data_IF_504853879319
#
_entry.id   IF_504853879319
#
_cell.length_a   1.000
_cell.length_b   1.000
_cell.length_c   1.000
_cell.angle_alpha   90.00
_cell.angle_beta   90.00
_cell.angle_gamma   90.00
#
_symmetry.space_group_name_H-M   'P 1'
#
loop_
_entity.id
_entity.type
_entity.pdbx_description
1 polymer ?
#
# COMPACT_ATOMS: atom_id res chain seq x y z
N UNK A 1 -8.50 5.84 -19.72
CA UNK A 1 -7.31 5.44 -19.83
C UNK A 1 -6.74 3.88 -19.73
N UNK A 2 -7.20 3.92 -18.03
CA UNK A 2 -6.76 2.84 -17.56
C UNK A 2 -7.91 1.35 -17.87
N UNK A 3 -9.00 1.40 -17.75
CA UNK A 3 -9.55 0.09 -17.76
C UNK A 3 -9.35 -0.23 -19.42
N UNK A 4 -9.63 0.63 -20.11
CA UNK A 4 -9.02 0.19 -21.77
C UNK A 4 -7.99 -0.54 -21.59
N UNK A 5 -6.61 -0.01 -21.10
CA UNK A 5 -4.98 -0.57 -21.39
C UNK A 5 -5.65 -2.13 -20.40
N UNK A 6 -6.29 -1.97 -19.43
CA UNK A 6 -6.60 -3.47 -18.77
C UNK A 6 -7.36 -4.68 -19.68
N UNK A 7 -8.32 -4.51 -19.90
CA UNK A 7 -9.08 -5.01 -20.88
C UNK A 7 -8.46 -5.82 -21.57
N UNK A 8 -7.55 -4.85 -22.66
CA UNK A 8 -6.98 -5.28 -23.80
C UNK A 8 -5.34 -6.03 -23.72
N UNK A 9 -5.07 -6.43 -22.55
CA UNK A 9 -3.75 -7.22 -21.42
C UNK A 9 -4.29 -8.24 -21.08
N UNK A 10 -5.74 -8.64 -21.28
CA UNK A 10 -5.83 -9.87 -20.47
C UNK A 10 -5.78 -11.02 -21.28
N UNK A 11 -5.07 -12.18 -20.35
CA UNK A 11 -4.27 -13.00 -20.64
C UNK A 11 -4.36 -13.78 -19.43
N UNK A 12 -4.05 -14.95 -19.24
CA UNK A 12 -3.70 -16.08 -18.32
C UNK A 12 -1.96 -16.53 -17.98
N UNK A 13 -1.02 -15.48 -18.39
CA UNK A 13 0.34 -15.39 -18.20
C UNK A 13 0.62 -15.04 -16.96
N UNK A 14 0.24 -14.08 -16.82
CA UNK A 14 0.66 -12.94 -15.18
C UNK A 14 -0.27 -13.04 -14.02
N UNK A 15 -0.47 -13.50 -13.25
CA UNK A 15 -1.97 -12.94 -12.56
C UNK A 15 -1.45 -11.84 -11.44
N UNK A 16 -2.76 -10.81 -11.16
CA UNK A 16 -2.02 -9.79 -9.78
C UNK A 16 -2.70 -10.37 -9.02
N UNK A 17 -2.15 -10.78 -7.53
CA UNK A 17 -2.89 -10.91 -6.45
C UNK A 17 -3.91 -10.07 -5.59
N UNK A 18 -3.59 -8.84 -6.20
CA UNK A 18 -4.42 -8.22 -5.56
C UNK A 18 -5.73 -7.70 -5.74
N UNK A 19 -6.17 -7.89 -7.11
CA UNK A 19 -7.40 -8.15 -7.72
C UNK A 19 -7.82 -8.92 -8.24
N UNK A 20 -6.96 -10.00 -8.35
CA UNK A 20 -7.23 -11.73 -9.29
C UNK A 20 -7.33 -11.95 -10.56
N UNK A 21 -6.76 -10.60 -11.24
CA UNK A 21 -7.04 -10.92 -12.70
C UNK A 21 -5.61 -10.89 -13.16
N UNK A 22 -5.99 -11.83 -14.39
CA UNK A 22 -4.77 -12.52 -15.46
C UNK A 22 -4.68 -11.25 -16.22
N UNK A 23 -3.49 -11.25 -16.47
CA UNK A 23 -3.06 -10.50 -17.53
C UNK A 23 -2.05 -10.99 -18.98
N UNK A 24 -1.72 -11.22 -20.33
CA UNK A 24 -0.92 -11.46 -21.03
C UNK A 24 0.65 -11.21 -20.91
N UNK A 25 0.39 -9.97 -20.21
CA UNK A 25 1.93 -9.16 -19.85
C UNK A 25 1.40 -8.21 -18.91
N UNK A 26 2.27 -7.35 -18.11
CA UNK A 26 2.28 -6.17 -17.22
C UNK A 26 2.77 -5.28 -17.99
N UNK A 27 3.13 -4.11 -17.86
CA UNK A 27 3.47 -2.90 -18.49
C UNK A 27 4.92 -3.09 -17.75
N UNK A 28 5.94 -2.20 -18.47
CA UNK A 28 7.34 -1.54 -18.08
C UNK A 28 6.59 -0.36 -17.06
N UNK A 29 7.85 -0.60 -16.46
CA UNK A 29 8.26 0.91 -15.33
C UNK A 29 9.72 0.81 -14.67
N UNK A 30 9.58 2.13 -14.71
CA UNK A 30 11.10 2.62 -14.30
C UNK A 30 11.49 4.19 -14.94
N UNK A 31 12.28 4.73 -13.42
CA UNK A 31 13.11 6.25 -14.03
C UNK A 31 14.17 6.14 -14.39
N UNK A 32 15.22 5.59 -14.17
CA UNK A 32 16.64 5.80 -14.36
C UNK A 32 16.65 4.51 -15.17
N UNK A 33 16.28 3.01 -14.49
CA UNK A 33 16.09 1.92 -15.60
C UNK A 33 15.15 1.36 -16.13
N UNK A 34 14.10 1.22 -17.03
CA UNK A 34 13.03 0.60 -17.37
C UNK A 34 12.86 -0.85 -17.29
N UNK A 35 12.02 -1.43 -16.35
CA UNK A 35 12.22 -2.80 -16.16
C UNK A 35 11.35 -3.58 -17.06
N UNK A 36 11.21 -4.03 -17.89
CA UNK A 36 9.60 -4.96 -18.25
C UNK A 36 8.43 -6.20 -17.82
N UNK A 37 7.66 -5.69 -18.26
CA UNK A 37 6.82 -6.80 -17.38
C UNK A 37 6.37 -6.55 -15.60
N UNK A 38 6.46 -5.57 -15.39
CA UNK A 38 6.89 -5.16 -13.63
C UNK A 38 5.46 -4.59 -13.02
N UNK A 39 4.97 -3.27 -14.54
CA UNK A 39 3.51 -3.13 -13.47
C UNK A 39 2.14 -3.24 -13.93
N UNK A 40 1.35 -4.05 -12.98
CA UNK A 40 0.28 -4.52 -14.06
C UNK A 40 -0.77 -3.35 -13.96
N UNK A 41 -1.58 -4.00 -15.16
CA UNK A 41 -2.81 -2.93 -15.65
C UNK A 41 -3.58 -2.62 -15.35
N UNK A 42 -4.45 -3.22 -14.29
CA UNK A 42 -5.56 -3.16 -13.10
C UNK A 42 -5.17 -2.70 -12.11
N UNK A 43 -4.30 -2.71 -11.17
CA UNK A 43 -4.08 -2.10 -9.78
C UNK A 43 -2.88 -0.56 -9.71
N UNK A 44 -2.07 -0.64 -10.90
CA UNK A 44 -0.95 -0.26 -11.47
C UNK A 44 0.26 -0.97 -10.11
N UNK A 45 -0.30 -2.11 -9.65
CA UNK A 45 0.88 -2.54 -8.45
C UNK A 45 2.24 -3.31 -9.06
N UNK A 46 3.48 -2.70 -8.22
CA UNK A 46 4.75 -3.24 -9.06
C UNK A 46 5.01 -4.41 -7.69
N UNK A 47 5.69 -5.36 -8.18
CA UNK A 47 6.42 -6.15 -7.50
C UNK A 47 6.45 -6.16 -6.00
N UNK A 48 6.74 -5.38 -5.20
CA UNK A 48 6.81 -5.19 -4.02
C UNK A 48 5.46 -4.60 -3.43
N UNK A 49 4.97 -4.53 -4.21
CA UNK A 49 3.08 -4.64 -3.32
C UNK A 49 1.98 -5.36 -4.01
N UNK A 50 2.66 -6.58 -4.75
CA UNK A 50 2.29 -7.83 -4.61
C UNK A 50 3.09 -8.34 -3.89
N UNK A 51 4.17 -8.43 -3.47
CA UNK A 51 4.72 -9.54 -2.57
C UNK A 51 4.02 -9.08 -1.07
N UNK A 52 3.97 -7.87 -0.74
CA UNK A 52 3.26 -7.35 0.50
C UNK A 52 1.80 -7.37 0.79
N UNK A 53 1.42 -7.13 -0.19
CA UNK A 53 -0.06 -8.13 0.07
C UNK A 53 -0.74 -9.85 -0.57
N UNK A 54 0.29 -10.36 -0.57
CA UNK A 54 0.86 -11.80 -0.57
C UNK A 54 0.92 -12.03 0.97
N UNK A 55 2.15 -11.63 1.26
CA UNK A 55 2.56 -11.19 2.93
C UNK A 55 1.09 -11.11 4.16
N UNK A 56 0.19 -9.87 3.80
CA UNK A 56 -0.68 -9.85 4.48
C UNK A 56 -1.57 -11.02 4.38
N UNK A 57 -2.37 -11.45 3.10
CA UNK A 57 -3.18 -12.72 3.04
C UNK A 57 -2.43 -13.90 3.59
N UNK A 58 -0.94 -14.06 3.59
CA UNK A 58 -0.40 -15.90 4.05
C UNK A 58 -0.01 -15.72 5.35
N UNK A 59 0.81 -14.70 6.12
CA UNK A 59 1.49 -14.50 6.89
C UNK A 59 0.77 -13.81 8.36
N UNK A 60 -0.34 -13.17 7.85
CA UNK A 60 -0.86 -11.90 9.07
C UNK A 60 -2.16 -12.09 9.04
N UNK A 61 -3.35 -12.10 10.20
CA UNK A 61 -4.43 -11.87 10.34
C UNK A 61 -5.18 -10.36 9.50
N UNK A 62 -4.31 -9.80 8.80
CA UNK A 62 -5.29 -8.33 8.15
C UNK A 62 -6.58 -8.87 7.69
N UNK A 63 -6.34 -9.49 6.85
CA UNK A 63 -7.95 -9.86 6.32
C UNK A 63 -8.81 -10.73 6.88
N UNK A 64 -8.82 -10.83 8.23
CA UNK A 64 -9.67 -11.87 8.78
C UNK A 64 -9.91 -11.01 10.45
N UNK A 65 -9.06 -10.34 11.20
CA UNK A 65 -9.29 -10.06 12.55
C UNK A 65 -9.43 -8.25 12.15
N UNK A 66 -10.19 -8.20 12.84
CA UNK A 66 -11.00 -6.50 13.40
C UNK A 66 -9.46 -6.08 13.96
N UNK A 67 -9.11 -4.57 12.87
CA UNK A 67 -8.05 -4.31 12.99
C UNK A 67 -7.86 -2.69 12.72
N UNK A 68 -7.68 -2.24 13.65
CA UNK A 68 -7.25 -0.34 13.51
C UNK A 68 -6.17 -0.27 12.88
N UNK A 69 -6.03 0.08 11.41
CA UNK A 69 -5.04 0.08 10.64
C UNK A 69 -4.43 1.75 10.21
N UNK A 70 -3.30 2.13 10.49
CA UNK A 70 -2.43 3.09 10.21
C UNK A 70 -1.58 2.93 8.87
N UNK A 71 -1.84 3.67 7.74
CA UNK A 71 -0.97 3.50 6.74
C UNK A 71 -0.55 4.93 6.24
N UNK A 72 0.91 5.15 6.40
CA UNK A 72 1.88 5.67 5.76
C UNK A 72 2.15 6.41 4.35
N UNK A 73 1.98 6.98 3.93
CA UNK A 73 2.50 7.46 2.26
C UNK A 73 1.57 6.58 1.75
N UNK A 74 0.03 6.69 1.41
CA UNK A 74 -0.72 5.28 0.97
C UNK A 74 -0.48 5.54 -0.29
N UNK A 75 -0.24 3.84 -0.58
CA UNK A 75 -0.08 3.75 -2.47
C UNK A 75 -1.30 3.34 -2.95
N UNK A 76 -1.63 3.66 -4.21
CA UNK A 76 -3.17 3.62 -4.80
C UNK A 76 -3.12 1.77 -5.03
N UNK A 77 -2.39 1.73 -5.19
CA UNK A 77 -2.50 0.02 -4.82
C UNK A 77 -3.06 -0.40 -4.23
N UNK A 78 -3.51 -0.49 -2.82
CA UNK A 78 -4.01 -0.44 -1.78
C UNK A 78 -4.87 -0.06 -0.96
N UNK A 79 -5.01 1.26 -1.43
CA UNK A 79 -6.11 2.48 -0.81
C UNK A 79 -7.71 1.69 -0.79
N UNK A 80 -7.80 1.48 -1.88
CA UNK A 80 -9.12 1.38 -2.59
C UNK A 80 -9.11 -0.31 -2.09
N UNK A 81 -8.50 -0.84 -2.16
CA UNK A 81 -8.45 -2.27 -1.65
C UNK A 81 -8.94 -2.24 0.27
N UNK A 82 -7.92 -1.71 0.59
CA UNK A 82 -8.34 -1.74 2.13
C UNK A 82 -8.99 -1.13 2.72
N UNK A 83 -9.89 0.35 2.11
CA UNK A 83 -11.19 0.97 2.19
C UNK A 83 -12.29 0.09 2.61
N UNK A 84 -11.97 -1.15 1.25
CA UNK A 84 -13.53 -1.93 1.12
C UNK A 84 -13.29 -3.26 2.32
N UNK A 85 -12.58 -3.18 2.82
CA UNK A 85 -12.47 -4.26 3.59
C UNK A 85 -13.61 -4.56 5.32
N UNK A 86 -14.11 -4.83 5.35
CA UNK A 86 -15.16 -4.73 6.73
C UNK A 86 -14.27 -4.74 7.91
N UNK A 87 -13.67 -5.90 8.14
CA UNK A 87 -12.93 -6.29 9.27
C UNK A 87 -11.84 -4.87 9.53
N UNK A 88 -11.65 -3.74 8.79
CA UNK A 88 -10.73 -3.00 9.16
C UNK A 88 -10.98 -1.68 9.13
N UNK A 89 -10.87 -0.72 10.33
CA UNK A 89 -10.68 0.61 10.51
C UNK A 89 -9.63 1.25 9.74
N UNK A 90 -9.64 1.70 8.68
CA UNK A 90 -8.25 2.18 8.18
C UNK A 90 -8.39 3.48 7.96
N UNK A 91 -7.60 3.99 8.49
CA UNK A 91 -6.63 5.21 8.53
C UNK A 91 -5.39 5.40 7.30
N UNK A 92 -5.20 6.66 6.61
CA UNK A 92 -4.15 6.86 5.99
C UNK A 92 -3.69 8.47 6.51
N UNK A 93 -2.04 8.32 6.34
CA UNK A 93 -1.43 9.82 7.03
C UNK A 93 -0.39 9.96 5.81
N UNK A 94 0.14 11.08 5.32
CA UNK A 94 1.13 11.63 4.89
C UNK A 94 1.07 13.53 5.40
N UNK A 95 2.52 13.43 5.01
CA UNK A 95 2.87 15.26 5.15
C UNK A 95 2.14 15.57 4.41
N UNK A 96 1.82 15.46 2.77
CA UNK A 96 1.95 15.84 1.59
C UNK A 96 1.16 15.82 0.45
N UNK A 97 0.40 14.22 0.92
CA UNK A 97 -0.28 13.53 0.20
C UNK A 97 -1.52 13.95 0.12
N UNK A 98 -2.29 14.22 -0.88
CA UNK A 98 -3.29 14.87 -1.07
C UNK A 98 -4.86 13.90 -1.27
N UNK A 99 -4.36 12.87 -1.09
CA UNK A 99 -5.08 11.11 -1.01
C UNK A 99 -4.73 10.52 0.36
N UNK A 100 -4.24 11.32 1.90
CA UNK A 100 -4.37 10.99 2.72
C UNK A 100 -5.68 11.43 3.82
N UNK A 101 -6.23 10.23 4.50
CA UNK A 101 -7.03 11.13 5.51
C UNK A 101 -6.35 12.10 6.32
N UNK A 102 -5.68 12.02 7.20
CA UNK A 102 -4.75 12.87 7.88
C UNK A 102 -3.82 13.18 7.65
N UNK A 103 -3.31 14.95 7.53
CA UNK A 103 -2.25 15.36 7.25
C UNK A 103 -1.31 14.97 8.65
N UNK A 104 0.18 14.56 8.52
CA UNK A 104 1.19 14.36 10.16
C UNK A 104 2.27 14.01 9.64
N UNK A 105 2.77 14.51 10.12
CA UNK A 105 4.46 14.43 10.79
C UNK A 105 4.70 13.34 11.08
N UNK A 106 5.44 11.96 10.76
CA UNK A 106 5.69 10.85 11.16
C UNK A 106 6.43 11.09 12.47
N UNK A 107 6.90 12.28 12.71
CA UNK A 107 7.78 12.67 13.76
C UNK A 107 6.65 13.06 15.17
N UNK A 108 5.80 13.79 14.94
CA UNK A 108 4.52 13.99 15.71
C UNK A 108 2.70 13.80 15.44
N UNK A 109 2.70 12.93 15.93
CA UNK A 109 1.48 11.69 15.07
C UNK A 109 0.13 13.09 16.35
N UNK A 110 -0.67 12.89 15.32
CA UNK A 110 -1.69 13.79 16.11
C UNK A 110 -3.61 12.59 16.58
N UNK A 111 -2.44 11.42 16.88
CA UNK A 111 -2.98 10.10 17.68
C UNK A 111 -2.63 9.64 19.13
N UNK A 112 -3.72 9.60 19.84
CA UNK A 112 -3.66 8.74 20.90
C UNK A 112 -2.58 7.51 21.13
N UNK A 113 -1.80 7.61 22.05
CA UNK A 113 -1.16 6.45 22.83
C UNK A 113 -2.39 5.13 22.26
N UNK A 114 -1.65 3.94 21.27
CA UNK A 114 -2.26 2.75 21.07
C UNK A 114 -3.48 2.76 20.75
N UNK A 115 -3.76 3.29 19.78
CA UNK A 115 -4.56 3.84 18.50
C UNK A 115 -4.73 2.95 17.32
N UNK A 116 -3.83 2.25 17.40
CA UNK A 116 -3.59 1.12 16.05
C UNK A 116 -3.23 -0.56 16.68
N UNK A 117 -3.73 -1.29 15.62
CA UNK A 117 -3.28 -2.44 15.93
C UNK A 117 -1.82 -2.87 14.94
N UNK A 118 -2.02 -2.13 13.96
CA UNK A 118 -1.25 -2.28 12.47
C UNK A 118 -0.80 -0.93 11.64
N UNK A 119 0.39 -1.09 11.65
CA UNK A 119 1.09 0.29 10.84
C UNK A 119 1.42 -0.21 9.79
N UNK A 120 1.16 0.48 8.41
CA UNK A 120 1.63 0.24 7.32
C UNK A 120 2.91 1.15 6.82
N UNK A 121 4.03 1.43 6.74
CA UNK A 121 5.18 2.70 6.89
C UNK A 121 6.76 2.26 5.64
N UNK A 122 5.45 1.77 4.41
CA UNK A 122 7.08 1.38 3.39
C UNK A 122 6.98 2.43 2.77
N UNK A 123 8.62 2.65 2.04
CA UNK A 123 9.56 3.68 1.87
C UNK A 123 9.53 5.49 2.35
N UNK A 124 9.15 5.47 3.68
CA UNK A 124 8.95 6.60 3.78
C UNK A 124 10.24 6.82 5.14
N UNK A 125 10.96 5.69 5.91
CA UNK A 125 11.71 5.88 7.26
C UNK A 125 12.88 6.29 6.51
N UNK A 126 13.39 6.03 5.26
CA UNK A 126 14.83 6.28 4.43
C UNK A 126 14.73 7.87 4.55
N UNK A 127 13.27 8.89 4.59
CA UNK A 127 13.76 9.95 3.88
C UNK A 127 13.38 10.50 5.16
N UNK A 128 13.33 10.37 6.51
CA UNK A 128 13.26 10.95 7.46
C UNK A 128 14.46 11.71 8.22
N UNK A 129 14.92 12.50 8.87
CA UNK A 129 15.98 12.79 9.15
C UNK A 129 16.10 12.31 10.49
N UNK A 130 15.23 12.29 11.48
CA UNK A 130 14.99 12.00 13.17
C UNK A 130 14.06 10.11 12.77
N UNK A 131 14.36 9.51 12.33
CA UNK A 131 13.93 8.23 11.95
C UNK A 131 13.82 7.43 13.55
N UNK A 132 14.38 7.78 14.55
CA UNK A 132 14.62 7.52 15.60
C UNK A 132 12.95 7.90 16.43
N UNK A 133 13.41 8.89 16.16
CA UNK A 133 11.84 10.00 16.73
C UNK A 133 10.57 9.33 16.04
N UNK A 134 10.73 9.16 14.52
CA UNK A 134 9.80 8.42 14.32
C UNK A 134 9.40 7.11 14.49
N UNK A 135 10.27 6.58 14.59
CA UNK A 135 10.19 4.96 15.35
C UNK A 135 9.09 5.31 16.69
N UNK A 136 9.61 5.95 17.11
CA UNK A 136 9.01 5.95 18.96
C UNK A 136 7.79 6.22 18.62
N UNK A 137 7.28 7.27 17.26
CA UNK A 137 5.77 7.76 17.59
C UNK A 137 4.94 6.61 17.07
N UNK A 138 5.32 5.62 16.06
CA UNK A 138 5.04 4.63 15.14
C UNK A 138 4.40 3.50 16.03
N UNK A 139 5.72 3.43 17.90
CA UNK A 139 5.70 2.75 18.64
C UNK A 139 4.30 2.96 19.71
N UNK A 140 4.35 4.50 19.94
CA UNK A 140 3.34 5.03 20.69
C UNK A 140 1.87 4.36 20.40
N UNK A 141 1.34 5.37 19.12
CA UNK A 141 0.39 5.32 18.45
C UNK A 141 -0.33 3.54 18.20
#
# INVERSE_FOLDING_TARGET
VRPFVAFFLRGNTYTDPIDGKSYRRFLPYGYAKVRENVLAPGTLSLERHRLFWLYLKNETTFFSAPLRVLHFAPEQAFVQKFKKQKNLSYTTTDLNSPIADVKADICDLPFKDNSFDFIICNHVLEHIPDDTKAMQELYRV
#
